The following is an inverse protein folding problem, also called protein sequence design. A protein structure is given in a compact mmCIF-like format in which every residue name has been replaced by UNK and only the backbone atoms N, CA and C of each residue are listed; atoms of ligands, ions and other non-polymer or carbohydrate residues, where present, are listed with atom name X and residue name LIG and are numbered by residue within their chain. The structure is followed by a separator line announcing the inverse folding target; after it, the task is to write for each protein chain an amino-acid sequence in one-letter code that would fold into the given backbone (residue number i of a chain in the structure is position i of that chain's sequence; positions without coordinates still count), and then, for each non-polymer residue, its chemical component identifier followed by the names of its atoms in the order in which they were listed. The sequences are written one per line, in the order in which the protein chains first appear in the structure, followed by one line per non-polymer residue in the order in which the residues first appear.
data_IF_557242858317
#
_entry.id   IF_557242858317
#
_cell.length_a   1.000
_cell.length_b   1.000
_cell.length_c   1.000
_cell.angle_alpha   90.00
_cell.angle_beta   90.00
_cell.angle_gamma   90.00
#
_symmetry.space_group_name_H-M   'P 1'
#
loop_
_entity.id
_entity.type
_entity.pdbx_description
1 polymer ?
#
# COMPACT_ATOMS: atom_id res chain seq x y z
N UNK A 1 -14.18 -8.15 -12.51
CA UNK A 1 -13.25 -8.75 -12.80
C UNK A 1 -13.02 -8.27 -14.22
N UNK A 2 -12.39 -6.77 -14.48
CA UNK A 2 -12.40 -6.48 -15.68
C UNK A 2 -11.08 -5.05 -15.78
N UNK A 3 -10.43 -5.16 -14.19
CA UNK A 3 -9.46 -3.97 -13.48
C UNK A 3 -8.32 -4.13 -14.22
N UNK A 4 -8.02 -4.76 -15.09
CA UNK A 4 -6.24 -4.50 -15.55
C UNK A 4 -6.58 -4.38 -16.91
N UNK A 5 -6.79 -3.21 -17.39
CA UNK A 5 -6.87 -2.71 -18.43
C UNK A 5 -5.71 -1.60 -17.93
N UNK A 6 -4.07 -1.95 -18.59
CA UNK A 6 -2.82 -1.15 -18.65
C UNK A 6 -2.86 0.47 -18.73
N UNK A 7 -3.97 0.72 -19.54
CA UNK A 7 -4.18 2.28 -19.83
C UNK A 7 -5.07 2.81 -18.74
N UNK A 8 -5.67 2.06 -17.95
CA UNK A 8 -6.90 2.96 -17.02
C UNK A 8 -5.52 2.96 -16.10
N UNK A 9 -4.79 1.95 -15.19
CA UNK A 9 -3.32 2.06 -14.34
C UNK A 9 -2.45 3.60 -14.62
N UNK A 10 -2.41 3.40 -15.80
CA UNK A 10 -1.21 4.67 -16.38
C UNK A 10 -2.13 5.92 -15.95
N UNK A 11 -3.18 5.93 -16.57
CA UNK A 11 -4.35 7.04 -16.34
C UNK A 11 -4.60 7.62 -15.42
N UNK A 12 -4.82 6.63 -14.22
CA UNK A 12 -4.81 6.57 -12.73
C UNK A 12 -3.37 7.75 -12.19
N UNK A 13 -2.02 6.51 -13.09
CA UNK A 13 -0.71 7.05 -11.99
C UNK A 13 -1.16 8.72 -12.37
N UNK A 14 -0.88 9.07 -13.95
CA UNK A 14 -0.66 10.66 -14.38
C UNK A 14 -1.64 11.30 -13.69
N UNK A 15 -3.09 10.79 -13.58
CA UNK A 15 -4.14 11.98 -12.69
C UNK A 15 -3.65 12.13 -11.41
N UNK A 16 -3.14 11.60 -10.57
CA UNK A 16 -2.42 11.61 -9.51
C UNK A 16 -1.24 12.35 -9.38
N UNK A 17 -0.30 12.25 -10.45
CA UNK A 17 0.45 13.25 -10.33
C UNK A 17 0.64 14.58 -11.07
N UNK A 18 -0.52 14.98 -12.10
CA UNK A 18 -0.79 15.58 -12.54
C UNK A 18 -0.26 17.04 -11.79
N UNK A 19 -1.33 17.12 -10.69
CA UNK A 19 -0.75 18.07 -9.40
C UNK A 19 0.54 18.69 -9.83
N UNK A 20 1.26 17.40 -8.70
CA UNK A 20 3.03 17.95 -8.48
C UNK A 20 3.86 18.15 -9.59
N UNK A 21 2.92 17.94 -10.91
CA UNK A 21 4.28 17.80 -12.03
C UNK A 21 3.99 19.55 -12.77
N UNK A 22 2.62 20.08 -12.51
CA UNK A 22 2.14 21.11 -12.27
C UNK A 22 2.76 22.22 -12.03
N UNK A 23 2.71 22.13 -10.34
CA UNK A 23 3.53 22.87 -9.49
C UNK A 23 4.83 22.72 -9.83
N UNK A 24 5.34 21.48 -9.81
CA UNK A 24 7.03 21.87 -10.00
C UNK A 24 7.16 22.61 -11.40
N UNK A 25 6.51 22.33 -12.60
CA UNK A 25 6.78 23.08 -13.58
C UNK A 25 6.44 24.38 -13.73
N UNK A 26 5.96 25.02 -12.94
CA UNK A 26 5.43 26.29 -12.83
C UNK A 26 6.40 26.87 -11.81
N UNK A 27 6.87 26.29 -10.69
CA UNK A 27 8.08 26.48 -10.03
C UNK A 27 9.22 26.70 -10.86
N UNK A 28 9.36 26.02 -11.72
CA UNK A 28 10.72 26.18 -12.59
C UNK A 28 10.40 26.95 -13.30
N UNK A 29 9.34 27.86 -14.09
CA UNK A 29 9.22 28.56 -15.23
C UNK A 29 9.53 30.12 -14.18
N UNK A 30 9.12 29.74 -12.94
CA UNK A 30 9.11 31.09 -12.05
C UNK A 30 11.02 31.52 -12.02
N UNK A 31 11.54 30.15 -11.42
CA UNK A 31 13.01 30.43 -11.34
C UNK A 31 13.71 30.78 -12.96
N UNK A 32 13.23 29.88 -13.99
CA UNK A 32 13.70 30.30 -15.31
C UNK A 32 13.75 32.61 -15.58
N UNK A 33 12.55 32.67 -15.36
CA UNK A 33 13.05 34.54 -15.23
C UNK A 33 13.93 34.59 -14.60
N UNK A 34 14.65 34.37 -13.59
CA UNK A 34 15.16 34.84 -12.40
C UNK A 34 16.95 34.66 -12.89
N UNK A 35 16.99 33.12 -13.47
CA UNK A 35 17.99 32.90 -14.35
C UNK A 35 18.69 33.93 -15.27
N UNK A 36 18.13 34.49 -15.78
CA UNK A 36 18.42 35.96 -16.59
C UNK A 36 18.97 36.79 -16.16
N UNK A 37 19.54 37.08 -14.45
CA UNK A 37 19.64 38.11 -13.76
C UNK A 37 21.08 37.68 -13.79
N UNK A 38 22.08 38.89 -13.97
CA UNK A 38 23.39 39.11 -13.41
C UNK A 38 23.64 38.60 -12.26
N UNK A 39 22.79 38.35 -11.65
CA UNK A 39 22.94 38.17 -9.92
C UNK A 39 23.47 36.52 -9.53
N UNK A 40 22.51 35.77 -10.80
CA UNK A 40 22.44 34.84 -10.79
C UNK A 40 23.36 33.92 -10.47
N UNK A 41 23.88 32.83 -9.40
CA UNK A 41 24.67 31.93 -9.19
C UNK A 41 25.12 31.17 -10.32
N UNK A 42 26.41 30.93 -10.93
CA UNK A 42 26.93 29.79 -11.48
C UNK A 42 27.37 28.52 -10.89
N UNK A 43 26.83 27.54 -10.79
CA UNK A 43 26.98 26.59 -10.10
C UNK A 43 28.03 25.84 -10.30
N UNK A 44 29.12 25.27 -10.58
CA UNK A 44 30.06 24.54 -11.35
C UNK A 44 29.51 22.78 -10.56
N UNK A 45 30.19 21.83 -11.44
CA UNK A 45 29.69 20.61 -11.36
C UNK A 45 27.73 20.16 -10.68
N UNK A 46 26.93 20.68 -10.65
CA UNK A 46 25.84 20.50 -9.96
C UNK A 46 25.28 18.72 -9.92
N UNK A 47 26.51 18.04 -10.67
CA UNK A 47 25.75 16.81 -11.12
C UNK A 47 26.02 15.58 -9.85
N UNK A 48 27.20 16.42 -9.03
CA UNK A 48 27.97 15.18 -7.89
C UNK A 48 26.87 15.21 -6.48
N UNK A 49 26.47 16.66 -5.96
CA UNK A 49 25.80 16.92 -5.16
C UNK A 49 24.32 15.98 -5.43
N UNK A 50 23.65 16.72 -6.82
CA UNK A 50 22.08 16.17 -7.12
C UNK A 50 21.99 14.37 -7.17
N UNK A 51 23.47 13.94 -7.64
CA UNK A 51 23.51 12.55 -7.38
C UNK A 51 23.82 11.68 -6.34
N UNK A 52 24.25 12.61 -5.27
CA UNK A 52 24.50 11.28 -3.97
C UNK A 52 23.17 12.16 -3.12
N UNK A 53 22.45 13.12 -2.96
CA UNK A 53 21.45 13.64 -2.70
C UNK A 53 19.96 12.10 -3.28
N UNK A 54 20.34 11.96 -4.60
CA UNK A 54 19.07 11.30 -5.48
C UNK A 54 19.97 10.04 -5.36
N UNK A 55 20.97 9.37 -4.89
CA UNK A 55 21.11 8.04 -4.89
C UNK A 55 20.86 7.77 -3.27
N UNK A 56 20.86 8.50 -1.95
CA UNK A 56 20.19 8.38 -0.76
C UNK A 56 18.79 8.60 -0.40
N UNK A 57 18.03 9.30 -1.30
CA UNK A 57 16.44 9.27 -1.55
C UNK A 57 16.33 7.84 -2.12
N UNK A 58 16.60 7.27 -3.18
CA UNK A 58 16.69 6.07 -3.79
C UNK A 58 16.55 5.01 -2.43
N UNK A 59 17.41 5.17 -1.98
CA UNK A 59 17.51 3.51 -1.07
C UNK A 59 16.62 4.25 -0.45
N UNK A 60 16.17 5.12 0.30
CA UNK A 60 15.11 5.29 1.01
C UNK A 60 13.96 5.26 1.10
N UNK A 61 13.70 4.99 -0.22
CA UNK A 61 12.33 4.86 -0.86
C UNK A 61 12.02 3.09 -1.58
N UNK A 62 13.35 2.83 -1.38
CA UNK A 62 13.57 1.73 -2.03
C UNK A 62 13.33 0.70 -0.29
N UNK A 63 13.42 1.30 0.49
CA UNK A 63 13.75 0.38 1.93
C UNK A 63 12.45 0.40 2.02
N UNK A 64 11.65 2.17 1.84
CA UNK A 64 10.61 1.49 2.22
C UNK A 64 9.53 0.69 1.49
N UNK A 65 9.84 0.21 0.55
CA UNK A 65 8.85 -0.21 -0.78
C UNK A 65 9.03 -1.67 -0.40
N UNK A 66 10.45 -1.61 0.13
CA UNK A 66 10.64 -3.32 0.54
C UNK A 66 9.56 -4.11 1.86
N UNK A 67 9.53 -2.97 2.36
CA UNK A 67 8.84 -3.26 4.29
C UNK A 67 7.42 -3.34 3.78
N UNK A 68 6.63 -2.32 2.49
CA UNK A 68 5.46 -2.63 2.34
C UNK A 68 4.89 -3.74 1.47
N UNK A 69 6.09 -3.96 1.00
CA UNK A 69 5.84 -5.04 -0.40
C UNK A 69 5.57 -6.31 0.90
N UNK A 70 6.78 -6.55 1.69
CA UNK A 70 6.89 -7.86 2.63
C UNK A 70 5.26 -7.77 3.60
N UNK A 71 4.87 -6.40 3.77
CA UNK A 71 3.87 -6.54 4.48
C UNK A 71 2.60 -6.82 4.28
N UNK A 72 2.25 -6.05 2.37
CA UNK A 72 1.16 -7.03 1.33
C UNK A 72 1.28 -8.36 1.74
N UNK A 73 2.77 -9.37 1.50
CA UNK A 73 2.59 -10.22 0.73
C UNK A 73 2.08 -11.50 1.93
N UNK A 74 2.73 -10.38 3.10
CA UNK A 74 2.84 -11.05 4.89
C UNK A 74 0.79 -11.49 5.21
N UNK A 75 -0.18 -10.38 4.64
CA UNK A 75 -1.15 -10.72 4.58
C UNK A 75 -2.06 -11.60 3.83
N UNK A 76 -1.71 -11.76 2.64
CA UNK A 76 -1.97 -12.43 1.38
C UNK A 76 -1.60 -14.29 2.07
N UNK A 77 -0.77 -14.26 2.60
CA UNK A 77 0.40 -15.82 2.81
C UNK A 77 -0.50 -16.16 4.39
N UNK A 78 -0.96 -14.96 5.36
CA UNK A 78 -1.76 -15.01 6.64
C UNK A 78 -3.64 -16.17 6.40
N UNK A 79 -4.17 -14.78 4.86
CA UNK A 79 -5.24 -15.09 4.70
C UNK A 79 -5.27 -16.56 4.18
N UNK A 80 -4.41 -16.83 2.75
CA UNK A 80 -4.08 -18.28 2.91
C UNK A 80 -4.19 -19.76 3.61
N UNK A 81 -3.03 -19.54 4.49
CA UNK A 81 -3.41 -20.06 6.21
C UNK A 81 -4.64 -20.30 7.07
N UNK A 82 -5.23 -19.07 6.95
CA UNK A 82 -6.59 -18.78 7.73
C UNK A 82 -7.73 -20.12 6.25
N UNK A 83 -7.46 -19.79 5.16
CA UNK A 83 -8.51 -20.30 4.36
C UNK A 83 -8.08 -22.08 4.62
N UNK A 84 -6.86 -22.45 4.93
CA UNK A 84 -6.09 -23.77 4.93
C UNK A 84 -7.02 -24.70 6.11
N UNK A 85 -7.27 -23.70 7.34
CA UNK A 85 -8.23 -23.82 8.80
C UNK A 85 -9.17 -23.89 8.15
N UNK A 86 -9.68 -23.19 7.77
CA UNK A 86 -11.27 -23.68 7.52
C UNK A 86 -11.83 -24.62 6.75
N UNK A 87 -11.13 -25.60 5.68
CA UNK A 87 -10.94 -26.12 4.69
C UNK A 87 -10.94 -27.51 5.39
N UNK A 88 -10.55 -27.36 6.51
CA UNK A 88 -10.21 -28.88 7.52
C UNK A 88 -11.47 -28.61 8.61
N UNK A 89 -11.84 -27.51 9.07
CA UNK A 89 -13.25 -27.44 10.00
C UNK A 89 -14.20 -27.67 9.07
N UNK A 90 -14.58 -27.13 7.89
CA UNK A 90 -16.02 -27.50 7.08
C UNK A 90 -16.03 -28.89 7.00
N UNK A 91 -15.38 -29.08 7.36
CA UNK A 91 -15.76 -31.34 7.00
C UNK A 91 -16.72 -31.59 8.09
N UNK A 92 -16.73 -30.86 8.90
CA UNK A 92 -18.00 -30.90 9.90
C UNK A 92 -19.45 -30.80 10.24
N UNK A 93 -20.00 -31.63 10.12
CA UNK A 93 -21.46 -31.14 9.51
C UNK A 93 -22.20 -29.78 10.52
N UNK A 94 -21.50 -29.32 11.88
CA UNK A 94 -22.52 -28.85 12.94
C UNK A 94 -22.09 -27.28 12.97
N UNK A 95 -20.30 -27.00 12.01
CA UNK A 95 -19.73 -25.93 12.26
C UNK A 95 -20.02 -25.54 10.70
N UNK A 96 -20.15 -25.68 9.76
CA UNK A 96 -20.02 -25.38 8.22
C UNK A 96 -20.68 -24.16 8.16
N UNK A 97 -22.57 -23.63 8.68
CA UNK A 97 -22.87 -22.70 8.46
C UNK A 97 -22.47 -20.96 9.44
N UNK A 98 -21.57 -21.73 10.43
CA UNK A 98 -20.86 -20.27 11.14
C UNK A 98 -19.80 -19.87 10.27
N UNK A 99 -19.02 -20.82 10.26
CA UNK A 99 -17.97 -21.29 9.20
C UNK A 99 -17.53 -20.21 8.22
N UNK A 100 -18.60 -20.80 7.36
CA UNK A 100 -19.61 -19.51 5.88
C UNK A 100 -19.68 -18.13 6.60
N UNK A 101 -20.72 -18.03 7.62
CA UNK A 101 -21.06 -17.11 7.93
C UNK A 101 -20.37 -15.50 8.57
N UNK A 102 -19.05 -16.57 9.45
CA UNK A 102 -18.02 -15.84 9.95
C UNK A 102 -16.96 -15.40 8.62
N UNK A 103 -16.67 -16.51 7.48
CA UNK A 103 -15.68 -16.04 6.26
C UNK A 103 -16.27 -14.96 5.67
N UNK A 104 -17.89 -14.68 5.54
CA UNK A 104 -18.41 -13.91 4.95
C UNK A 104 -18.16 -12.37 5.39
N UNK A 105 -18.28 -12.51 6.86
CA UNK A 105 -18.56 -11.16 7.69
C UNK A 105 -17.10 -10.48 7.65
N UNK A 106 -15.65 -11.69 7.74
CA UNK A 106 -14.19 -11.51 7.81
C UNK A 106 -14.02 -10.34 6.42
N UNK A 107 -14.14 -11.58 5.33
CA UNK A 107 -14.14 -10.38 3.64
C UNK A 107 -14.50 -9.44 4.23
N UNK A 108 -16.17 -9.12 4.56
CA UNK A 108 -16.39 -7.59 4.82
C UNK A 108 -15.50 -6.88 5.43
N UNK A 109 -14.99 -7.21 6.64
CA UNK A 109 -14.26 -6.76 7.42
C UNK A 109 -13.03 -6.34 6.97
N UNK A 110 -12.57 -7.34 6.19
CA UNK A 110 -10.93 -6.81 5.65
C UNK A 110 -11.37 -5.77 4.30
N UNK A 111 -12.74 -5.44 3.69
CA UNK A 111 -12.94 -4.63 2.35
C UNK A 111 -12.51 -3.01 3.31
N UNK A 112 -13.70 -3.01 4.63
CA UNK A 112 -14.13 -2.32 5.57
C UNK A 112 -13.49 -1.94 6.56
N UNK A 113 -12.10 -1.95 6.87
CA UNK A 113 -11.48 -2.08 8.46
C UNK A 113 -11.69 -0.77 9.31
N UNK A 114 -13.06 -0.59 9.45
CA UNK A 114 -13.47 0.04 10.76
C UNK A 114 -13.10 -0.30 11.96
N UNK A 115 -12.68 0.38 13.48
CA UNK A 115 -12.22 -0.16 14.36
C UNK A 115 -13.45 -0.60 14.98
N UNK A 116 -14.71 -0.65 15.03
CA UNK A 116 -16.12 -1.03 15.00
C UNK A 116 -16.21 -2.83 14.57
N UNK A 117 -15.68 -2.45 13.68
CA UNK A 117 -15.81 -3.91 12.41
C UNK A 117 -14.98 -4.95 13.21
N UNK A 118 -13.29 -4.23 13.28
CA UNK A 118 -12.27 -5.19 13.89
C UNK A 118 -12.89 -5.81 15.13
N UNK A 119 -13.48 -4.95 16.08
CA UNK A 119 -13.75 -5.72 17.79
C UNK A 119 -14.95 -6.54 17.30
N UNK A 120 -15.88 -5.92 16.29
CA UNK A 120 -17.22 -6.67 16.38
C UNK A 120 -16.32 -8.46 15.46
N UNK A 121 -15.40 -8.12 14.61
CA UNK A 121 -14.78 -9.70 14.02
C UNK A 121 -14.23 -9.91 14.76
N UNK A 122 -13.25 -9.37 15.89
CA UNK A 122 -12.55 -10.17 16.93
C UNK A 122 -13.80 -11.06 17.87
N UNK A 123 -14.71 -10.43 17.96
CA UNK A 123 -15.58 -11.18 18.87
C UNK A 123 -16.29 -12.42 18.27
N UNK A 124 -16.59 -11.78 16.80
CA UNK A 124 -17.25 -13.25 16.09
C UNK A 124 -16.25 -14.52 15.86
N UNK A 125 -15.10 -14.78 15.72
CA UNK A 125 -13.93 -15.27 15.66
C UNK A 125 -13.62 -16.21 16.79
N UNK A 126 -13.68 -15.09 18.25
CA UNK A 126 -14.18 -15.78 19.75
C UNK A 126 -14.97 -17.14 19.69
N UNK A 127 -16.77 -16.86 19.36
CA UNK A 127 -17.25 -17.46 19.58
C UNK A 127 -17.29 -18.63 18.67
N UNK A 128 -16.94 -18.34 17.28
CA UNK A 128 -16.32 -19.23 16.69
C UNK A 128 -15.64 -20.38 16.96
N UNK A 129 -14.38 -20.11 17.50
CA UNK A 129 -13.53 -20.57 18.15
C UNK A 129 -13.96 -21.42 19.62
N UNK A 130 -14.78 -20.82 20.15
CA UNK A 130 -15.66 -21.92 21.54
C UNK A 130 -16.32 -23.09 20.70
N UNK A 131 -17.04 -22.93 19.28
CA UNK A 131 -17.53 -23.93 19.07
C UNK A 131 -16.91 -24.31 18.11
N UNK A 132 -15.86 -24.55 17.71
CA UNK A 132 -14.90 -25.50 17.26
C UNK A 132 -14.62 -25.91 18.05
N UNK A 133 -14.23 -25.94 19.34
CA UNK A 133 -13.90 -26.35 20.57
C UNK A 133 -14.30 -27.26 20.78
N UNK A 134 -15.98 -27.29 21.06
CA UNK A 134 -17.44 -27.96 21.64
C UNK A 134 -17.19 -29.05 20.62
N UNK A 135 -17.06 -29.08 19.14
CA UNK A 135 -16.92 -30.09 18.03
C UNK A 135 -15.83 -30.61 17.88
N UNK A 136 -15.03 -30.63 19.13
CA UNK A 136 -13.49 -31.61 18.58
C UNK A 136 -12.68 -30.70 17.74
N UNK A 137 -12.59 -29.80 17.65
CA UNK A 137 -11.42 -29.16 17.10
C UNK A 137 -10.18 -28.35 18.05
N UNK A 138 -9.89 -29.10 19.10
CA UNK A 138 -8.96 -28.44 20.29
C UNK A 138 -7.59 -28.29 19.98
N UNK A 139 -7.24 -28.39 18.30
CA UNK A 139 -5.48 -28.90 17.80
C UNK A 139 -4.74 -28.11 17.26
N UNK A 140 -3.42 -28.09 16.88
CA UNK A 140 -2.97 -26.97 16.21
C UNK A 140 -3.51 -26.15 15.10
N UNK A 141 -4.05 -26.79 14.62
CA UNK A 141 -4.95 -25.89 13.49
C UNK A 141 -5.68 -24.75 13.69
N UNK A 142 -6.59 -25.09 15.09
CA UNK A 142 -7.34 -23.89 15.36
C UNK A 142 -6.25 -22.60 16.43
N UNK A 143 -5.16 -23.41 16.71
CA UNK A 143 -4.27 -22.35 17.44
C UNK A 143 -3.85 -21.47 16.13
N UNK A 144 -3.55 -22.04 15.09
CA UNK A 144 -2.92 -21.22 14.12
C UNK A 144 -3.83 -20.14 13.29
N UNK A 145 -5.04 -20.86 13.17
CA UNK A 145 -6.31 -20.13 13.04
C UNK A 145 -6.43 -18.61 13.88
N UNK A 146 -6.45 -19.22 14.57
CA UNK A 146 -6.79 -17.97 15.89
C UNK A 146 -5.48 -16.82 15.87
N UNK A 147 -4.46 -17.10 15.60
CA UNK A 147 -3.04 -16.85 15.38
C UNK A 147 -3.13 -15.48 14.28
N UNK A 148 -3.09 -16.53 13.12
CA UNK A 148 -3.62 -15.68 11.36
C UNK A 148 -4.38 -14.76 11.64
N UNK A 149 -5.66 -15.13 11.89
CA UNK A 149 -6.94 -14.05 12.32
C UNK A 149 -6.79 -12.92 13.02
N UNK A 150 -5.95 -13.01 13.97
CA UNK A 150 -5.53 -11.88 14.93
C UNK A 150 -4.54 -11.02 14.30
N UNK A 151 -3.30 -11.80 13.49
CA UNK A 151 -2.94 -10.94 12.90
C UNK A 151 -3.00 -10.43 11.51
N UNK A 152 -3.72 -10.33 10.93
CA UNK A 152 -4.31 -9.92 9.81
C UNK A 152 -5.48 -8.84 10.52
N UNK A 153 -6.08 -9.20 11.78
CA UNK A 153 -7.34 -7.64 12.09
C UNK A 153 -6.12 -6.94 12.67
N UNK A 154 -4.92 -7.47 13.16
CA UNK A 154 -3.85 -6.19 13.89
C UNK A 154 -3.35 -5.39 12.69
N UNK A 155 -2.75 -6.11 11.66
CA UNK A 155 -2.28 -5.59 10.55
C UNK A 155 -3.04 -4.55 9.29
N UNK A 156 -4.54 -4.70 9.45
CA UNK A 156 -5.18 -3.96 8.38
C UNK A 156 -5.49 -2.63 9.37
N UNK A 157 -5.01 -2.56 10.46
CA UNK A 157 -5.17 -1.40 10.99
C UNK A 157 -3.71 -0.82 11.40
N UNK A 158 -2.65 -1.41 11.19
CA UNK A 158 -1.37 -0.70 11.43
C UNK A 158 -0.62 -0.32 10.08
N UNK A 159 -0.09 1.05 10.21
CA UNK A 159 0.05 2.13 9.26
C UNK A 159 1.72 2.27 9.38
N UNK A 160 2.58 2.67 8.47
CA UNK A 160 3.68 2.76 8.75
C UNK A 160 3.88 3.95 9.60
N UNK A 161 4.85 3.88 10.68
CA UNK A 161 5.20 5.23 11.38
C UNK A 161 5.05 6.73 10.76
N UNK A 162 4.36 7.45 10.35
CA UNK A 162 3.89 8.61 10.20
C UNK A 162 5.14 9.60 9.89
N UNK A 163 6.15 9.37 10.84
CA UNK A 163 7.60 10.12 11.27
C UNK A 163 8.11 9.59 9.87
N UNK A 164 8.32 8.69 9.16
CA UNK A 164 8.88 7.84 8.22
C UNK A 164 8.26 8.84 6.59
N UNK A 165 7.27 8.67 7.01
CA UNK A 165 6.35 9.50 5.67
C UNK A 165 6.69 10.85 5.31
N UNK A 166 6.57 11.98 6.51
CA UNK A 166 6.74 12.97 6.75
C UNK A 166 7.93 13.55 6.00
N UNK A 167 9.09 12.86 6.89
CA UNK A 167 10.80 12.83 6.36
C UNK A 167 10.87 12.36 5.28
N UNK A 168 10.51 11.33 3.81
CA UNK A 168 10.53 10.93 3.04
C UNK A 168 9.50 12.15 2.13
N UNK A 169 8.45 12.74 1.98
CA UNK A 169 7.89 13.52 1.59
C UNK A 169 8.68 15.06 1.53
N UNK A 170 9.06 15.56 2.58
CA UNK A 170 10.17 16.87 3.03
C UNK A 170 11.23 16.50 2.39
N UNK A 171 12.09 15.78 2.28
CA UNK A 171 13.29 15.11 1.50
C UNK A 171 13.36 15.18 -0.10
N UNK A 172 11.61 14.74 -0.36
CA UNK A 172 11.82 15.03 -1.85
C UNK A 172 11.31 16.16 -2.01
N UNK A 173 10.65 16.61 -1.65
CA UNK A 173 10.38 18.27 -1.86
C UNK A 173 11.53 19.45 -2.06
N UNK A 174 12.29 18.62 -1.26
CA UNK A 174 14.02 19.51 -0.67
C UNK A 174 15.11 19.31 -2.24
N UNK A 175 14.43 18.11 -2.85
CA UNK A 175 15.41 18.32 -3.70
C UNK A 175 14.91 18.06 -5.06
N UNK A 176 13.91 18.34 -5.40
CA UNK A 176 13.01 19.36 -6.45
C UNK A 176 13.25 20.12 -6.36
N UNK A 177 12.87 21.19 -5.82
CA UNK A 177 13.53 22.41 -5.47
C UNK A 177 15.12 22.77 -5.82
N UNK A 178 15.64 21.83 -5.11
CA UNK A 178 17.17 21.88 -5.28
C UNK A 178 17.46 21.46 -6.82
N UNK A 179 17.18 20.83 -7.72
CA UNK A 179 16.88 20.14 -9.37
C UNK A 179 16.52 21.82 -9.77
N UNK A 180 15.51 22.52 -9.39
CA UNK A 180 14.70 23.94 -10.12
C UNK A 180 15.51 24.89 -10.14
N UNK A 181 16.15 25.03 -8.57
CA UNK A 181 17.95 25.94 -8.82
C UNK A 181 18.60 25.81 -9.58
N UNK A 182 19.25 24.06 -9.97
CA UNK A 182 20.61 23.94 -9.57
C UNK A 182 20.94 23.59 -11.30
N UNK A 183 20.33 23.07 -11.97
CA UNK A 183 20.01 23.15 -13.32
C UNK A 183 19.27 23.93 -14.15
N UNK A 184 20.20 25.25 -14.84
CA UNK A 184 19.38 26.23 -15.74
C UNK A 184 18.86 25.83 -17.02
N UNK A 185 18.04 26.52 -17.49
CA UNK A 185 17.01 26.60 -18.64
C UNK A 185 16.78 25.07 -18.78
N UNK A 186 16.21 24.50 -20.20
CA UNK A 186 15.18 23.55 -20.63
C UNK A 186 15.58 22.25 -19.79
N UNK A 187 17.42 21.95 -19.94
CA UNK A 187 17.33 20.95 -19.00
C UNK A 187 17.00 20.60 -17.32
N UNK A 188 16.68 21.86 -17.07
CA UNK A 188 16.16 21.72 -15.73
C UNK A 188 14.64 21.23 -15.95
N UNK A 189 14.15 21.53 -16.71
CA UNK A 189 12.51 21.23 -17.19
C UNK A 189 12.54 19.53 -17.07
N UNK A 190 13.18 19.51 -17.87
CA UNK A 190 13.60 17.73 -18.23
C UNK A 190 13.91 17.09 -17.27
N UNK A 191 14.42 17.69 -16.46
CA UNK A 191 14.97 17.27 -14.76
C UNK A 191 13.74 17.02 -14.22
N UNK A 192 13.14 18.32 -13.65
CA UNK A 192 12.20 17.98 -12.68
C UNK A 192 11.12 17.12 -13.61
N UNK A 193 10.46 17.28 -14.53
CA UNK A 193 9.51 16.05 -15.18
C UNK A 193 10.22 14.83 -15.12
N UNK A 194 11.19 14.25 -14.92
CA UNK A 194 11.57 12.72 -15.05
C UNK A 194 11.64 12.98 -12.90
N UNK A 195 12.02 13.90 -11.94
CA UNK A 195 12.33 13.47 -10.80
C UNK A 195 11.07 13.41 -10.18
N UNK A 196 9.86 14.31 -10.72
CA UNK A 196 8.52 14.19 -10.20
C UNK A 196 7.92 13.06 -10.57
N UNK A 197 7.98 12.67 -11.86
CA UNK A 197 7.43 10.99 -12.17
C UNK A 197 8.04 9.97 -11.24
N UNK A 198 9.22 10.00 -10.97
CA UNK A 198 10.02 8.62 -10.23
C UNK A 198 9.54 9.00 -8.74
N UNK A 199 9.95 9.85 -8.23
CA UNK A 199 10.15 9.94 -6.91
C UNK A 199 8.44 9.87 -6.26
N UNK A 200 7.62 10.89 -7.03
CA UNK A 200 6.73 11.02 -6.63
C UNK A 200 5.61 9.91 -7.19
N UNK A 201 5.71 9.33 -8.30
CA UNK A 201 5.36 8.22 -8.36
C UNK A 201 5.41 6.87 -8.28
N UNK A 202 6.88 6.50 -7.52
CA UNK A 202 7.05 5.82 -6.85
C UNK A 202 6.74 6.01 -5.22
N UNK A 203 6.12 7.62 -4.35
CA UNK A 203 5.49 7.74 -3.18
C UNK A 203 4.19 7.29 -3.76
N UNK A 204 3.35 7.43 -4.57
CA UNK A 204 1.87 6.96 -4.81
C UNK A 204 1.79 5.30 -4.97
N UNK A 205 2.76 5.26 -5.40
CA UNK A 205 2.57 3.47 -5.14
C UNK A 205 2.91 2.65 -4.16
N UNK A 206 4.01 3.40 -3.50
CA UNK A 206 3.77 3.07 -2.10
C UNK A 206 2.86 3.31 -0.74
N UNK A 207 2.42 4.37 -0.81
CA UNK A 207 0.80 4.65 -0.44
C UNK A 207 0.31 3.94 -0.64
N UNK A 208 0.11 3.13 -2.06
CA UNK A 208 -1.19 2.70 -2.01
C UNK A 208 -0.94 0.81 -1.82
N UNK A 209 0.09 0.57 -1.76
CA UNK A 209 0.61 -0.67 -1.17
C UNK A 209 0.64 -0.41 0.55
N UNK A 210 0.87 0.64 1.08
CA UNK A 210 0.64 1.40 2.63
C UNK A 210 -1.00 0.86 3.02
N UNK A 211 -1.99 0.50 2.27
CA UNK A 211 -3.33 0.45 2.21
C UNK A 211 -3.86 -0.64 1.85
N UNK A 212 -3.08 -2.03 1.51
CA UNK A 212 -2.93 -2.55 0.81
C UNK A 212 -4.64 -3.67 1.07
N UNK A 213 -5.52 -3.08 1.90
CA UNK A 213 -6.93 -3.46 2.01
C UNK A 213 -7.98 -2.67 1.71
N UNK A 214 -7.06 -1.03 1.02
CA UNK A 214 -8.39 -0.41 0.18
C UNK A 214 -8.95 -0.97 -1.36
N UNK A 215 -10.24 -1.16 -1.03
CA UNK A 215 -10.72 -1.35 -2.87
C UNK A 215 -11.41 0.01 -3.09
N UNK A 216 -11.37 1.43 -3.31
CA UNK A 216 -11.68 2.56 -3.46
C UNK A 216 -10.94 2.65 -5.13
N UNK A 217 -11.87 2.62 -5.79
CA UNK A 217 -11.51 3.02 -7.35
C UNK A 217 -10.41 3.63 -8.09
N UNK A 218 -9.78 4.34 -7.34
CA UNK A 218 -7.88 4.52 -6.91
C UNK A 218 -7.10 3.37 -6.18
N UNK A 219 -7.36 2.97 -5.99
CA UNK A 219 -6.70 1.72 -5.48
C UNK A 219 -5.85 1.50 -6.85
N UNK A 220 -4.41 1.26 -6.83
CA UNK A 220 -4.00 0.38 -7.81
C UNK A 220 -3.07 -0.78 -7.83
N UNK A 221 -3.36 -1.37 -5.95
CA UNK A 221 -2.22 -3.00 -5.71
C UNK A 221 -3.06 -2.59 -4.34
N UNK A 222 -3.84 -4.23 -4.82
CA UNK A 222 -4.90 -4.60 -3.20
C UNK A 222 -4.59 -6.08 -2.96
N UNK A 223 -4.49 -6.50 -1.83
CA UNK A 223 -4.66 -7.67 -1.36
C UNK A 223 -5.41 -8.77 -1.81
N UNK A 224 -4.33 -9.97 -2.23
CA UNK A 224 -5.53 -10.95 -3.23
C UNK A 224 -5.92 -11.76 -2.03
N UNK A 225 -7.42 -11.12 -2.22
CA UNK A 225 -8.36 -11.96 -1.15
C UNK A 225 -9.09 -12.88 -2.12
N UNK A 226 -8.40 -13.72 -2.94
CA UNK A 226 -9.18 -14.87 -3.77
C UNK A 226 -9.40 -15.87 -3.32
N UNK A 227 -8.16 -16.76 -2.41
CA UNK A 227 -8.86 -17.68 -2.03
C UNK A 227 -9.69 -17.84 -0.77
N UNK A 228 -10.02 -16.57 -0.25
CA UNK A 228 -11.07 -16.75 0.71
C UNK A 228 -12.25 -16.23 -0.45
N UNK A 229 -12.58 -15.90 -1.54
CA UNK A 229 -13.53 -15.38 -1.92
C UNK A 229 -13.88 -17.02 -2.65
N UNK A 230 -12.74 -17.64 -3.19
CA UNK A 230 -13.53 -19.00 -3.95
C UNK A 230 -13.90 -20.26 -2.87
N UNK A 231 -13.21 -19.72 -1.53
CA UNK A 231 -13.56 -20.69 -0.16
C UNK A 231 -14.85 -20.38 -0.36
N UNK A 232 -15.37 -19.45 0.08
CA UNK A 232 -17.21 -18.71 -0.20
C UNK A 232 -18.10 -18.95 -0.89
N UNK A 233 -17.42 -18.69 -2.43
CA UNK A 233 -18.10 -19.51 -3.87
C UNK A 233 -18.28 -20.86 -3.96
N UNK A 234 -17.50 -22.26 -3.12
CA UNK A 234 -17.66 -23.21 -3.41
C UNK A 234 -18.87 -23.95 -2.85
N UNK A 235 -18.63 -22.75 -1.17
CA UNK A 235 -19.73 -23.61 -0.23
C UNK A 235 -20.98 -22.91 0.01
N UNK A 236 -21.47 -22.18 -1.46
CA UNK A 236 -22.43 -21.17 -1.57
C UNK A 236 -23.81 -22.54 -2.18
N UNK A 237 -23.39 -23.49 -2.41
CA UNK A 237 -24.50 -24.73 -2.87
C UNK A 237 -25.16 -25.03 -1.47
#
# INVERSE_FOLDING_TARGET
MDDKNPYKIILNIISKLYPYVLLSLSLKMLIWFFESASWWPKINNPGIIIGVIGFGIAILLGAKLSVVNSRLYSIEDAVCRIVGSLRIFVNKKNVSKDIKGWAENFEVTLFDPAKEGIVSMRNQTDILIKKLVTEGHDGPNLSGFSRDVSYVLHRSTAEIPVAYEYFLTMISILYTLMIAVMLPGIAGFIAILIVVVVLMGAAVIIEDMDHPLDNSPTSLIVVNLEPLRHFIGQNKA
#
